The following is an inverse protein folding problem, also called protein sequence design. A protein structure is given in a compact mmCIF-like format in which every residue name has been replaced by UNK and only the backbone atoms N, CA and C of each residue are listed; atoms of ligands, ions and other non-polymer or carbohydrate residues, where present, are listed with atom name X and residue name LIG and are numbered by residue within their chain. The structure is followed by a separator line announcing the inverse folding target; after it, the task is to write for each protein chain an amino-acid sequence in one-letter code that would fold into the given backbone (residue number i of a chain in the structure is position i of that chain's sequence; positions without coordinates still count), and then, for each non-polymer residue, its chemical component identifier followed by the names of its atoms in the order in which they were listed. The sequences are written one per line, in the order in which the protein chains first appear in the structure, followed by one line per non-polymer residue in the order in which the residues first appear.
data_IF_148201214717
#
_entry.id   IF_148201214717
#
_cell.length_a   1.000
_cell.length_b   1.000
_cell.length_c   1.000
_cell.angle_alpha   90.00
_cell.angle_beta   90.00
_cell.angle_gamma   90.00
#
_symmetry.space_group_name_H-M   'P 1'
#
loop_
_entity.id
_entity.type
_entity.pdbx_description
1 polymer ?
#
# COMPACT_ATOMS: atom_id res chain seq x y z
N UNK A 1 -8.80 -7.93 -6.13
CA UNK A 1 -10.19 -7.72 -4.99
C UNK A 1 -10.17 -6.60 -4.29
N UNK A 2 -9.13 -6.35 -3.17
CA UNK A 2 -8.92 -5.30 -2.70
C UNK A 2 -8.66 -3.70 -2.93
N UNK A 3 -7.82 -3.93 -4.26
CA UNK A 3 -7.89 -2.36 -4.57
C UNK A 3 -9.31 -1.67 -5.04
N UNK A 4 -10.27 -2.50 -5.41
CA UNK A 4 -11.46 -1.89 -6.00
C UNK A 4 -12.31 -1.87 -4.45
N UNK A 5 -12.28 -2.52 -4.29
CA UNK A 5 -13.00 -2.38 -2.29
C UNK A 5 -12.71 -1.15 -1.68
N UNK A 6 -11.18 -1.10 -1.73
CA UNK A 6 -10.84 0.55 -0.94
C UNK A 6 -10.98 1.81 -1.97
N UNK A 7 -10.82 1.93 -3.11
CA UNK A 7 -11.49 2.79 -4.30
C UNK A 7 -13.21 2.65 -3.65
N UNK A 8 -13.80 2.32 -3.70
CA UNK A 8 -15.57 2.36 -3.17
C UNK A 8 -15.56 2.53 -1.88
N UNK A 9 -14.75 2.09 -1.07
CA UNK A 9 -15.03 2.57 0.14
C UNK A 9 -14.24 4.32 0.41
N UNK A 10 -13.33 4.08 -0.34
CA UNK A 10 -13.42 5.71 -0.54
C UNK A 10 -13.99 6.64 -0.63
N UNK A 11 -14.87 6.10 -2.05
CA UNK A 11 -16.32 6.70 -2.37
C UNK A 11 -17.07 6.96 -1.98
N UNK A 12 -17.11 5.69 -1.03
CA UNK A 12 -18.66 5.85 -0.27
C UNK A 12 -18.25 6.95 0.88
N UNK A 13 -17.32 7.01 1.64
CA UNK A 13 -17.02 8.43 2.59
C UNK A 13 -17.24 9.48 1.79
N UNK A 14 -16.96 9.82 0.87
CA UNK A 14 -17.33 11.48 -0.16
C UNK A 14 -18.65 11.45 0.08
N UNK A 15 -19.59 10.36 -0.19
CA UNK A 15 -20.88 10.08 -0.15
C UNK A 15 -21.52 10.41 0.77
N UNK A 16 -21.24 10.18 2.03
CA UNK A 16 -21.37 10.33 3.62
C UNK A 16 -21.07 11.80 3.78
N UNK A 17 -20.37 11.90 3.30
CA UNK A 17 -20.05 13.73 3.30
C UNK A 17 -21.04 14.69 2.90
N UNK A 18 -21.91 14.31 1.67
CA UNK A 18 -22.55 14.48 0.51
C UNK A 18 -21.81 15.36 -0.27
N UNK A 19 -20.30 15.35 -0.57
CA UNK A 19 -19.74 15.43 -1.45
C UNK A 19 -19.06 14.54 -2.47
N UNK A 20 -19.80 13.56 -2.88
CA UNK A 20 -20.10 12.46 -3.59
C UNK A 20 -20.25 13.53 -5.43
N UNK A 21 -18.93 13.44 -5.81
CA UNK A 21 -18.73 13.59 -7.19
C UNK A 21 -18.41 12.13 -7.94
N UNK A 22 -18.74 11.34 -9.45
CA UNK A 22 -18.62 10.71 -10.06
C UNK A 22 -17.16 10.59 -10.38
N UNK A 23 -16.50 11.46 -10.91
CA UNK A 23 -14.82 11.56 -10.75
C UNK A 23 -14.02 10.90 -9.77
N UNK A 24 -14.84 11.34 -8.45
CA UNK A 24 -13.92 11.24 -6.92
C UNK A 24 -13.86 9.41 -6.99
N UNK A 25 -14.74 8.59 -7.70
CA UNK A 25 -14.17 7.51 -8.16
C UNK A 25 -13.25 7.21 -9.10
N UNK A 26 -13.26 8.16 -10.34
CA UNK A 26 -12.01 7.94 -10.94
C UNK A 26 -10.14 8.59 -10.85
N UNK A 27 -10.48 9.34 -9.60
CA UNK A 27 -9.12 9.79 -9.14
C UNK A 27 -9.25 8.82 -8.19
N UNK A 28 -9.31 8.58 -7.47
CA UNK A 28 -9.26 7.62 -6.05
C UNK A 28 -8.58 6.10 -6.93
N UNK A 29 -8.75 5.47 -7.95
CA UNK A 29 -8.76 4.78 -8.69
C UNK A 29 -7.27 5.00 -9.59
N UNK A 30 -7.45 6.15 -10.13
CA UNK A 30 -6.38 6.51 -11.16
C UNK A 30 -4.84 6.64 -9.85
N UNK A 31 -5.10 7.01 -8.99
CA UNK A 31 -4.29 7.51 -8.03
C UNK A 31 -3.33 6.09 -7.25
N UNK A 32 -4.38 4.95 -7.10
CA UNK A 32 -4.21 3.69 -6.44
C UNK A 32 -3.55 3.10 -7.72
N UNK A 33 -4.07 3.45 -8.94
CA UNK A 33 -3.35 2.18 -10.38
C UNK A 33 -1.72 2.92 -10.60
N UNK A 34 -1.89 4.09 -10.18
CA UNK A 34 -0.55 4.83 -10.93
C UNK A 34 0.69 4.67 -9.72
N UNK A 35 0.09 4.57 -8.34
CA UNK A 35 1.11 4.22 -7.64
C UNK A 35 1.54 2.87 -7.60
N UNK A 36 0.29 1.95 -7.87
CA UNK A 36 1.09 0.69 -8.03
C UNK A 36 1.95 0.43 -9.01
N UNK A 37 1.50 0.81 -10.14
CA UNK A 37 2.27 0.85 -11.12
C UNK A 37 4.08 1.22 -10.87
N UNK A 38 4.18 2.87 -10.79
CA UNK A 38 5.15 3.17 -10.14
C UNK A 38 6.18 2.19 -9.16
N UNK A 39 5.38 1.72 -7.96
CA UNK A 39 6.02 0.77 -7.49
C UNK A 39 6.47 -0.22 -7.72
N UNK A 40 5.67 -0.93 -8.60
CA UNK A 40 6.54 -1.84 -8.94
C UNK A 40 7.65 -1.96 -10.09
N UNK A 41 7.56 -1.09 -11.04
CA UNK A 41 8.47 -0.31 -11.81
C UNK A 41 9.87 0.37 -10.85
N UNK A 42 9.67 0.71 -10.09
CA UNK A 42 10.99 0.97 -8.82
C UNK A 42 11.67 -0.27 -8.45
N UNK A 43 10.93 -1.21 -7.68
CA UNK A 43 11.15 -2.60 -6.98
C UNK A 43 12.38 -3.16 -7.91
N UNK A 44 11.25 -3.66 -9.39
CA UNK A 44 12.11 -4.27 -10.57
C UNK A 44 13.02 -3.66 -10.86
N UNK A 45 13.59 -2.44 -10.71
CA UNK A 45 14.44 -1.81 -11.30
C UNK A 45 15.56 -1.71 -10.54
N UNK A 46 15.22 -1.92 -9.30
CA UNK A 46 15.77 -2.09 -8.05
C UNK A 46 16.62 -3.52 -7.67
N UNK A 47 15.87 -4.53 -8.49
CA UNK A 47 15.86 -5.96 -8.25
C UNK A 47 16.82 -6.70 -9.56
N UNK A 48 16.77 -5.39 -10.98
CA UNK A 48 17.78 -5.70 -11.79
C UNK A 48 18.88 -5.32 -11.68
N UNK A 49 19.00 -4.02 -11.07
CA UNK A 49 20.57 -3.74 -9.99
C UNK A 49 21.25 -4.66 -9.17
N UNK A 50 20.30 -5.40 -8.91
CA UNK A 50 20.87 -6.60 -8.00
C UNK A 50 21.08 -8.05 -8.36
N UNK A 51 21.00 -8.03 -10.08
CA UNK A 51 20.90 -9.25 -10.68
C UNK A 51 20.11 -10.09 -10.13
N UNK A 52 18.72 -9.85 -8.91
CA UNK A 52 17.51 -10.99 -8.56
C UNK A 52 16.87 -11.12 -9.73
N UNK A 53 16.43 -12.27 -9.90
CA UNK A 53 15.21 -12.50 -10.95
C UNK A 53 14.35 -12.94 -10.39
N UNK A 54 13.09 -11.64 -9.85
CA UNK A 54 11.69 -12.12 -9.47
C UNK A 54 11.01 -11.75 -10.61
N UNK A 55 10.15 -12.63 -10.84
CA UNK A 55 8.77 -12.53 -11.49
C UNK A 55 8.16 -10.94 -11.52
N UNK A 56 7.38 -10.15 -12.62
CA UNK A 56 6.63 -8.85 -12.24
C UNK A 56 5.11 -9.57 -11.80
N UNK A 57 5.09 -10.38 -11.88
CA UNK A 57 3.30 -10.69 -11.42
C UNK A 57 3.78 -10.74 -9.60
N UNK A 58 4.79 -11.16 -8.92
CA UNK A 58 4.84 -11.97 -7.65
C UNK A 58 5.01 -10.56 -7.32
N UNK A 59 5.78 -9.44 -7.72
CA UNK A 59 6.28 -8.10 -7.05
C UNK A 59 4.67 -6.90 -7.15
N UNK A 60 4.00 -7.62 -8.66
CA UNK A 60 2.56 -7.01 -8.39
C UNK A 60 1.75 -7.90 -7.12
N UNK A 61 1.71 -8.40 -6.96
CA UNK A 61 1.36 -9.33 -5.73
C UNK A 61 1.18 -8.82 -4.61
N UNK A 62 2.61 -8.89 -4.16
CA UNK A 62 3.17 -8.56 -3.05
C UNK A 62 3.01 -6.94 -2.52
N UNK A 63 3.24 -6.15 -3.53
CA UNK A 63 3.51 -4.67 -3.08
C UNK A 63 1.40 -4.54 -2.87
N UNK A 64 0.59 -5.44 -4.05
CA UNK A 64 -0.94 -4.99 -4.04
C UNK A 64 -1.53 -5.59 -2.77
N UNK A 65 -0.92 -6.25 -1.60
CA UNK A 65 -1.91 -6.52 -0.14
C UNK A 65 -2.23 -5.46 0.56
N UNK A 66 -1.13 -4.18 0.45
CA UNK A 66 -1.33 -3.29 0.98
C UNK A 66 -2.59 -2.38 0.97
N UNK A 67 -3.40 -2.70 -0.09
CA UNK A 67 -5.07 -2.33 -0.24
C UNK A 67 -6.07 -2.93 0.32
N UNK A 68 -5.55 -4.17 1.11
CA UNK A 68 -6.34 -5.31 2.04
C UNK A 68 -6.10 -4.57 3.44
N UNK A 69 -5.02 -4.00 4.03
CA UNK A 69 -5.08 -2.66 4.99
C UNK A 69 -5.73 -1.77 5.14
N UNK A 70 -5.20 -1.50 4.04
CA UNK A 70 -6.33 0.06 3.40
C UNK A 70 -7.68 0.07 3.52
N UNK A 71 -8.48 -1.12 3.41
CA UNK A 71 -9.72 -1.44 3.49
C UNK A 71 -10.22 -1.79 4.53
N UNK A 72 -9.21 -2.45 5.75
CA UNK A 72 -9.56 -2.20 7.07
C UNK A 72 -9.37 -1.23 7.35
N UNK A 73 -9.20 -0.17 7.65
CA UNK A 73 -8.45 1.21 7.97
C UNK A 73 -9.62 2.31 7.99
N UNK A 74 -10.11 1.83 6.08
CA UNK A 74 -11.19 2.83 6.16
C UNK A 74 -12.55 2.49 6.57
N UNK A 75 -12.83 1.30 6.74
CA UNK A 75 -14.11 0.22 7.46
C UNK A 75 -14.08 0.61 8.78
N UNK A 76 -12.74 0.31 9.73
CA UNK A 76 -12.64 0.81 11.18
C UNK A 76 -13.12 2.44 11.08
N UNK A 77 -12.84 3.36 10.34
CA UNK A 77 -12.87 4.78 10.06
C UNK A 77 -14.25 5.36 10.12
N UNK A 78 -14.86 4.42 9.02
CA UNK A 78 -16.48 4.59 8.78
C UNK A 78 -17.21 4.41 9.53
N UNK A 79 -17.10 3.28 10.48
CA UNK A 79 -18.01 2.91 11.68
C UNK A 79 -17.71 3.44 12.84
N UNK A 80 -16.69 4.07 13.10
CA UNK A 80 -16.63 4.96 14.51
C UNK A 80 -16.61 6.48 13.93
N UNK A 81 -16.56 6.67 13.25
CA UNK A 81 -17.09 8.37 12.34
C UNK A 81 -18.71 8.67 13.18
N UNK A 82 -19.61 7.86 13.44
CA UNK A 82 -20.76 8.12 13.97
C UNK A 82 -20.58 9.08 15.52
N UNK A 83 -18.81 7.79 16.47
CA UNK A 83 -19.04 8.39 17.29
C UNK A 83 -17.83 9.37 17.62
N UNK A 84 -17.80 10.07 16.13
CA UNK A 84 -16.32 11.25 16.32
C UNK A 84 -15.07 11.02 16.71
N UNK A 85 -15.22 9.40 16.43
CA UNK A 85 -13.61 9.22 16.76
C UNK A 85 -12.96 8.40 15.59
N UNK A 86 -13.66 8.59 14.55
CA UNK A 86 -13.40 7.64 12.87
C UNK A 86 -11.69 8.29 12.52
N UNK A 87 -11.66 9.31 12.68
CA UNK A 87 -9.98 9.62 12.38
C UNK A 87 -9.02 8.88 13.04
N UNK A 88 -9.38 8.92 14.33
CA UNK A 88 -8.27 8.23 15.61
C UNK A 88 -8.46 6.52 15.50
N UNK A 89 -9.34 6.16 15.18
CA UNK A 89 -9.75 4.64 14.85
C UNK A 89 -8.94 4.15 13.85
N UNK A 90 -9.08 4.93 12.74
CA UNK A 90 -8.51 5.21 11.23
C UNK A 90 -7.00 4.98 11.34
N UNK A 91 -6.25 5.89 12.43
CA UNK A 91 -4.91 6.23 12.34
C UNK A 91 -4.26 4.95 13.31
N UNK A 92 -5.33 4.79 14.43
CA UNK A 92 -4.77 2.77 15.12
C UNK A 92 -4.65 1.88 14.00
N UNK A 93 -5.80 1.73 13.50
CA UNK A 93 -5.74 0.77 12.66
C UNK A 93 -5.06 0.56 11.57
N UNK A 94 -4.69 2.12 10.99
CA UNK A 94 -2.90 2.37 9.93
C UNK A 94 -1.72 2.11 10.89
N UNK A 95 -1.52 2.18 11.63
CA UNK A 95 -0.28 1.65 12.23
C UNK A 95 0.05 0.68 12.53
N UNK A 96 -1.14 -0.54 12.64
CA UNK A 96 -1.31 -1.62 12.92
C UNK A 96 -0.76 -2.56 11.79
N UNK A 97 -2.21 -1.99 10.63
CA UNK A 97 -2.07 -2.48 8.78
C UNK A 97 -0.46 -2.06 8.34
N UNK A 98 -0.22 -0.97 8.72
CA UNK A 98 0.92 -0.37 8.17
C UNK A 98 2.37 -1.49 8.50
N UNK A 99 2.72 -1.67 9.69
CA UNK A 99 3.57 -2.45 10.37
C UNK A 99 3.37 -4.23 9.67
N UNK A 100 2.29 -4.47 9.94
CA UNK A 100 2.16 -5.97 9.14
C UNK A 100 2.48 -5.89 7.80
N UNK A 101 1.86 -5.01 7.04
CA UNK A 101 2.20 -4.45 5.69
C UNK A 101 3.56 -4.48 5.69
N UNK A 102 4.95 -3.79 6.20
CA UNK A 102 5.90 -3.44 6.29
C UNK A 102 6.56 -5.15 6.73
N UNK A 103 6.39 -5.82 7.60
CA UNK A 103 6.51 -6.99 8.05
C UNK A 103 6.76 -8.09 7.05
N UNK A 104 5.43 -8.06 6.55
CA UNK A 104 5.55 -8.94 5.24
C UNK A 104 6.20 -8.60 3.86
N UNK A 105 6.18 -7.87 4.03
CA UNK A 105 7.11 -7.06 2.52
C UNK A 105 8.68 -7.33 2.81
N UNK A 106 8.99 -7.07 4.08
CA UNK A 106 10.53 -7.31 4.81
C UNK A 106 10.69 -9.31 4.97
N UNK A 107 9.57 -10.07 5.11
CA UNK A 107 9.81 -11.46 5.15
C UNK A 107 9.77 -11.97 3.93
N UNK A 108 9.07 -11.39 2.93
CA UNK A 108 8.31 -12.21 1.52
C UNK A 108 9.51 -11.33 0.43
N UNK A 109 10.33 -10.40 1.05
CA UNK A 109 11.35 -9.96 -0.03
C UNK A 109 12.41 -10.83 0.56
N UNK A 110 12.54 -11.19 1.85
CA UNK A 110 14.11 -11.86 2.07
C UNK A 110 14.22 -13.30 1.73
N UNK A 111 12.86 -13.69 1.63
CA UNK A 111 12.84 -14.89 1.08
C UNK A 111 13.18 -15.29 -0.60
N UNK A 112 12.46 -14.16 -1.06
CA UNK A 112 12.78 -14.31 -2.82
C UNK A 112 13.86 -13.70 -3.23
N UNK A 113 14.38 -13.00 -2.75
CA UNK A 113 16.04 -12.52 -3.12
C UNK A 113 16.87 -13.69 -2.85
N UNK A 114 17.84 -14.38 -3.24
CA UNK A 114 19.04 -15.07 -3.50
C UNK A 114 19.85 -14.23 -2.53
N UNK A 115 20.30 -15.23 -1.41
CA UNK A 115 21.80 -15.15 -0.31
C UNK A 115 22.71 -13.92 -1.69
N UNK A 116 23.20 -14.42 -2.34
CA UNK A 116 24.77 -14.37 -3.34
C UNK A 116 23.65 -13.55 -4.64
N UNK A 117 24.08 -12.47 -4.23
CA UNK A 117 23.79 -10.95 -4.84
C UNK A 117 24.92 -10.52 -5.64
N UNK A 118 24.97 -9.81 -6.72
CA UNK A 118 26.16 -9.18 -7.24
C UNK A 118 27.05 -8.42 -6.48
N UNK A 119 28.36 -8.95 -6.73
CA UNK A 119 29.54 -8.23 -6.05
C UNK A 119 29.38 -6.61 -5.89
N UNK A 120 28.71 -6.20 -6.71
CA UNK A 120 28.68 -4.64 -7.43
C UNK A 120 27.49 -3.88 -7.15
N UNK A 121 26.72 -4.33 -6.39
CA UNK A 121 25.08 -4.01 -5.90
C UNK A 121 24.85 -3.58 -4.76
N UNK A 122 23.93 -2.73 -4.40
CA UNK A 122 23.51 -2.19 -3.40
C UNK A 122 23.51 -3.90 -2.21
N UNK A 123 23.39 -3.45 -1.13
CA UNK A 123 23.44 -4.57 -0.31
C UNK A 123 22.24 -4.81 -0.05
N UNK A 124 21.84 -5.98 -0.57
CA UNK A 124 20.39 -7.31 -0.04
C UNK A 124 19.52 -6.23 1.46
N UNK A 125 20.01 -6.06 2.76
CA UNK A 125 19.81 -6.17 3.60
C UNK A 125 18.67 -4.60 3.52
N UNK A 126 20.05 -3.63 3.14
CA UNK A 126 19.16 -2.30 3.00
C UNK A 126 18.03 -2.15 1.89
N UNK A 127 18.30 -3.06 0.91
CA UNK A 127 17.13 -2.94 -0.26
C UNK A 127 15.70 -3.62 0.77
N UNK A 128 15.96 -4.49 0.95
CA UNK A 128 14.99 -5.26 1.45
C UNK A 128 13.94 -4.35 2.41
N UNK A 129 14.91 -3.92 3.88
CA UNK A 129 14.40 -2.91 4.57
C UNK A 129 13.59 -1.50 3.74
N UNK A 130 14.10 -0.99 2.66
CA UNK A 130 13.91 -0.09 1.72
C UNK A 130 12.39 -0.55 1.23
N UNK A 131 12.15 -1.74 0.53
CA UNK A 131 10.78 -1.76 0.01
C UNK A 131 10.10 -2.10 1.17
N UNK A 132 10.47 -2.35 2.46
CA UNK A 132 9.40 -2.47 3.69
C UNK A 132 8.83 -1.15 3.83
N UNK A 133 10.17 0.12 4.52
CA UNK A 133 9.40 1.34 4.11
C UNK A 133 8.52 1.62 3.60
N UNK A 134 9.03 1.36 1.64
CA UNK A 134 7.84 1.78 0.81
C UNK A 134 6.62 1.40 1.08
N UNK A 135 6.19 0.57 1.76
CA UNK A 135 4.83 0.23 1.72
C UNK A 135 4.10 0.98 3.03
N UNK A 136 4.99 1.08 3.90
CA UNK A 136 4.49 2.69 4.63
C UNK A 136 4.16 4.06 4.18
N UNK A 137 5.16 4.19 3.49
CA UNK A 137 4.98 5.62 2.76
C UNK A 137 3.65 5.73 1.21
N UNK A 138 3.73 4.60 0.46
CA UNK A 138 2.85 4.62 -0.19
C UNK A 138 1.62 4.54 0.19
N UNK A 139 1.19 3.83 1.11
CA UNK A 139 -0.20 3.50 2.11
C UNK A 139 -0.74 5.19 2.78
N UNK A 140 0.65 5.75 3.16
CA UNK A 140 0.51 6.64 3.41
C UNK A 140 0.01 7.83 2.09
N UNK A 141 0.18 7.99 1.75
CA UNK A 141 0.82 8.53 0.33
C UNK A 141 -1.17 8.41 -0.81
N UNK A 142 -1.66 7.03 -0.51
CA UNK A 142 -2.88 6.68 -1.02
C UNK A 142 -3.81 6.99 0.23
N UNK A 143 -3.99 7.10 1.34
CA UNK A 143 -4.91 7.10 2.37
C UNK A 143 -5.42 8.32 1.72
N UNK A 144 -6.83 7.93 2.54
CA UNK A 144 -8.04 9.39 1.98
C UNK A 144 -8.82 9.23 3.43
N UNK A 145 -7.82 10.70 4.45
CA UNK A 145 -8.43 10.48 5.65
C UNK A 145 -9.67 12.36 6.11
N UNK A 146 -10.05 13.10 4.69
CA UNK A 146 -10.19 13.82 4.57
C UNK A 146 -11.91 14.06 4.89
N UNK A 147 -12.41 12.96 4.90
CA UNK A 147 -14.10 13.16 5.56
C UNK A 147 -14.06 12.34 6.60
N UNK A 148 -13.09 11.46 7.39
CA UNK A 148 -13.49 10.87 8.08
C UNK A 148 -13.60 11.13 9.81
#
# INVERSE_FOLDING_TARGET
MSLITYCLLSAFLYGTAGQFNPEVIADVITKCFLTQIAEVLVIRGCLYAMQATIPVLDIFSYTGYKYLGLTICMTCGILFKYLKWGTFCYYGAFLWTASAAAWFMLKTMANNIPVVTASTGPKRDVMVVAFAASQVATMWFVSQTKYL
#
